data_IF_399070802832
#
_entry.id   IF_399070802832
#
_cell.length_a   1.000
_cell.length_b   1.000
_cell.length_c   1.000
_cell.angle_alpha   90.00
_cell.angle_beta   90.00
_cell.angle_gamma   90.00
#
_symmetry.space_group_name_H-M   'P 1'
#
loop_
_entity.id
_entity.type
_entity.pdbx_description
1 polymer ?
#
# COMPACT_ATOMS: atom_id res chain seq x y z
N UNK A 1 29.99 68.14 -24.92
CA UNK A 1 29.70 68.39 -23.18
C UNK A 1 28.80 67.83 -22.65
N UNK A 2 27.71 67.16 -23.35
CA UNK A 2 26.62 66.72 -23.29
C UNK A 2 26.44 65.29 -22.35
N UNK A 3 27.41 64.14 -23.40
CA UNK A 3 27.10 63.16 -23.10
C UNK A 3 28.10 63.08 -21.36
N UNK A 4 28.57 64.02 -20.91
CA UNK A 4 28.97 63.46 -19.38
C UNK A 4 28.18 63.61 -18.40
N UNK A 5 27.11 64.79 -19.07
CA UNK A 5 26.13 65.05 -18.19
C UNK A 5 24.93 63.77 -17.76
N UNK A 6 24.69 62.81 -19.34
CA UNK A 6 23.79 61.78 -19.23
C UNK A 6 24.47 60.93 -18.00
N UNK A 7 26.11 60.32 -18.27
CA UNK A 7 26.66 59.43 -17.07
C UNK A 7 26.99 60.09 -15.97
N UNK A 8 27.27 61.14 -15.75
CA UNK A 8 26.84 61.40 -14.17
C UNK A 8 25.36 61.46 -12.97
N UNK A 9 24.13 61.54 -14.49
CA UNK A 9 22.40 61.10 -13.89
C UNK A 9 22.40 59.68 -13.52
N UNK A 10 23.24 59.22 -14.41
CA UNK A 10 22.78 57.72 -14.19
C UNK A 10 23.31 57.06 -13.23
N UNK A 11 24.31 57.86 -12.91
CA UNK A 11 25.31 57.16 -11.71
C UNK A 11 24.88 57.55 -9.94
N UNK A 12 24.27 59.39 -9.98
CA UNK A 12 23.63 59.77 -9.55
C UNK A 12 22.05 58.72 -8.99
N UNK A 13 21.42 58.67 -10.08
CA UNK A 13 20.07 57.72 -9.53
C UNK A 13 20.48 56.89 -9.20
N UNK A 14 21.84 55.98 -9.45
CA UNK A 14 21.91 54.58 -9.46
C UNK A 14 22.11 54.31 -7.58
N UNK A 15 23.12 55.12 -7.21
CA UNK A 15 23.68 55.90 -6.18
C UNK A 15 22.16 56.25 -5.18
N UNK A 16 21.09 56.60 -5.89
CA UNK A 16 19.99 57.07 -4.91
C UNK A 16 19.13 55.95 -5.13
N UNK A 17 19.32 55.09 -5.62
CA UNK A 17 18.01 54.15 -5.68
C UNK A 17 19.02 52.84 -5.01
N UNK A 18 19.98 53.00 -4.63
CA UNK A 18 20.77 51.92 -3.63
C UNK A 18 20.59 52.39 -2.08
N UNK A 19 20.67 53.62 -2.18
CA UNK A 19 20.49 54.16 -0.97
C UNK A 19 18.46 54.06 -0.26
N UNK A 20 17.99 54.21 -0.84
CA UNK A 20 16.49 53.74 -1.06
C UNK A 20 16.42 52.16 -0.95
N UNK A 21 16.82 51.22 -1.65
CA UNK A 21 17.04 50.50 -1.11
C UNK A 21 17.49 49.83 0.23
N UNK A 22 18.79 50.31 0.72
CA UNK A 22 19.50 50.02 1.25
C UNK A 22 18.77 50.30 3.16
N UNK A 23 18.20 51.59 2.80
CA UNK A 23 17.05 51.89 3.83
C UNK A 23 15.63 50.89 4.19
N UNK A 24 14.97 50.63 2.96
CA UNK A 24 13.99 49.60 2.77
C UNK A 24 14.30 48.44 3.56
N UNK A 25 15.39 47.88 3.27
CA UNK A 25 16.03 46.56 3.81
C UNK A 25 15.95 46.88 5.38
N UNK A 26 16.99 47.95 6.06
CA UNK A 26 17.00 48.35 7.33
C UNK A 26 15.99 48.51 7.99
N UNK A 27 14.72 49.12 7.49
CA UNK A 27 13.50 49.40 8.17
C UNK A 27 12.57 48.09 7.68
N UNK A 28 12.59 47.09 7.47
CA UNK A 28 12.53 45.65 7.13
C UNK A 28 13.32 44.64 7.93
N UNK A 29 14.14 45.09 8.63
CA UNK A 29 15.00 44.33 9.59
C UNK A 29 14.26 45.17 11.08
N UNK A 30 14.61 46.18 11.40
CA UNK A 30 13.98 46.50 12.49
C UNK A 30 12.30 46.34 12.80
N UNK A 31 11.88 46.28 12.32
CA UNK A 31 10.51 45.93 11.70
C UNK A 31 9.75 44.28 12.44
N UNK A 32 11.14 43.54 12.26
CA UNK A 32 10.59 41.83 12.87
C UNK A 32 11.33 41.58 14.08
N UNK A 33 11.89 42.55 14.74
CA UNK A 33 12.79 42.18 16.44
C UNK A 33 11.46 42.75 17.18
N UNK A 34 10.46 43.29 16.88
CA UNK A 34 9.62 43.59 18.11
C UNK A 34 8.50 42.67 18.48
N UNK A 35 8.46 41.25 18.14
CA UNK A 35 7.36 40.58 18.51
C UNK A 35 7.84 38.74 19.07
N UNK A 36 8.88 39.54 20.04
CA UNK A 36 9.39 37.86 20.78
C UNK A 36 7.73 37.63 21.80
N UNK A 37 6.92 36.49 21.11
CA UNK A 37 6.74 35.83 22.04
C UNK A 37 7.80 34.88 22.99
N UNK A 38 7.45 34.82 23.75
CA UNK A 38 8.04 33.98 24.75
C UNK A 38 8.57 32.67 23.97
N UNK A 39 9.90 32.09 23.98
CA UNK A 39 10.18 30.96 23.62
C UNK A 39 8.93 29.83 24.32
N UNK A 40 8.01 29.32 23.30
CA UNK A 40 7.52 27.84 24.12
C UNK A 40 8.22 27.10 24.57
N UNK A 41 8.08 26.14 25.74
CA UNK A 41 9.11 25.44 26.17
C UNK A 41 9.39 24.01 25.18
N UNK A 42 10.36 24.07 25.12
CA UNK A 42 10.64 22.74 24.18
C UNK A 42 10.34 21.53 24.72
N UNK A 43 9.68 21.20 23.22
CA UNK A 43 9.00 20.33 23.39
C UNK A 43 9.78 18.84 23.98
N UNK A 44 9.10 18.46 25.41
CA UNK A 44 9.97 17.08 25.88
C UNK A 44 11.24 16.42 25.04
N UNK A 45 12.21 16.00 25.35
CA UNK A 45 12.81 15.60 24.24
C UNK A 45 12.39 14.45 23.83
N UNK A 46 11.96 14.23 22.66
CA UNK A 46 11.47 12.90 22.20
C UNK A 46 12.70 12.45 22.41
N UNK A 47 12.87 11.29 23.18
CA UNK A 47 14.02 9.54 23.17
C UNK A 47 13.63 9.37 21.68
N UNK A 48 14.91 10.04 20.84
CA UNK A 48 14.64 8.95 20.11
C UNK A 48 15.19 7.98 20.57
N UNK A 49 15.01 6.93 21.11
CA UNK A 49 15.53 5.62 21.09
C UNK A 49 16.30 5.09 19.83
N UNK A 50 16.78 5.49 20.00
CA UNK A 50 17.98 5.44 18.04
C UNK A 50 18.76 3.58 19.28
N UNK A 51 17.78 3.13 18.87
CA UNK A 51 18.73 1.67 19.24
C UNK A 51 19.92 1.69 18.72
N UNK A 52 21.41 1.74 19.24
CA UNK A 52 22.38 1.69 18.87
C UNK A 52 22.75 0.40 18.26
N UNK A 53 23.72 0.78 17.80
CA UNK A 53 24.06 -0.56 17.23
C UNK A 53 24.47 -2.57 18.28
N UNK A 54 25.10 -1.72 19.50
CA UNK A 54 24.42 -2.92 20.38
C UNK A 54 22.86 -3.21 20.43
N UNK A 55 21.79 -2.81 20.48
CA UNK A 55 20.31 -3.38 20.51
C UNK A 55 20.50 -3.99 19.35
N UNK A 56 20.84 -3.70 17.99
CA UNK A 56 20.51 -4.61 16.65
C UNK A 56 21.31 -5.79 17.07
N UNK A 57 22.39 -5.96 17.88
CA UNK A 57 23.78 -7.01 18.21
C UNK A 57 22.70 -8.16 18.88
N UNK A 58 22.53 -7.16 19.93
CA UNK A 58 21.25 -7.85 21.12
C UNK A 58 20.20 -8.88 20.70
N UNK A 59 19.29 -7.96 19.93
CA UNK A 59 18.09 -8.83 19.06
C UNK A 59 18.49 -9.69 17.96
N UNK A 60 19.65 -10.03 17.43
CA UNK A 60 20.07 -10.56 16.44
C UNK A 60 20.56 -12.16 17.29
N UNK A 61 21.38 -11.71 18.54
CA UNK A 61 21.62 -12.93 19.35
C UNK A 61 20.09 -13.53 20.06
N UNK A 62 19.21 -12.57 20.18
CA UNK A 62 17.95 -12.86 20.98
C UNK A 62 17.04 -13.75 20.16
N UNK A 63 17.18 -13.86 18.85
CA UNK A 63 16.48 -13.87 17.46
C UNK A 63 17.14 -15.62 16.90
N UNK A 64 18.38 -15.57 17.20
CA UNK A 64 19.65 -16.80 17.16
C UNK A 64 18.66 -18.38 17.95
N UNK A 65 19.05 -17.23 19.55
CA UNK A 65 18.44 -18.28 20.73
C UNK A 65 16.51 -18.57 20.77
N UNK A 66 16.00 -18.41 19.39
CA UNK A 66 14.19 -17.99 19.73
C UNK A 66 14.28 -19.38 18.41
N UNK A 67 15.08 -19.21 17.50
CA UNK A 67 15.19 -20.03 16.55
C UNK A 67 16.11 -21.86 16.83
N UNK A 68 17.02 -21.16 18.10
CA UNK A 68 17.27 -22.45 18.49
C UNK A 68 16.54 -23.33 19.23
N UNK A 69 15.47 -22.87 20.28
CA UNK A 69 14.13 -23.16 20.90
C UNK A 69 13.23 -23.64 20.05
N UNK A 70 12.98 -22.97 18.85
CA UNK A 70 12.15 -23.58 18.16
C UNK A 70 12.38 -24.97 17.36
N UNK A 71 13.69 -25.04 17.17
CA UNK A 71 14.17 -26.10 16.55
C UNK A 71 14.50 -27.36 17.40
N UNK A 72 14.91 -27.08 18.74
CA UNK A 72 14.50 -28.09 19.75
C UNK A 72 13.15 -28.35 20.17
N UNK A 73 12.25 -27.97 20.16
CA UNK A 73 10.48 -27.57 19.77
C UNK A 73 10.06 -29.12 18.80
N UNK A 74 10.86 -28.43 17.69
CA UNK A 74 10.61 -29.80 16.36
C UNK A 74 11.15 -30.59 16.57
N UNK A 75 11.93 -31.12 16.99
CA UNK A 75 12.90 -32.21 17.62
C UNK A 75 11.67 -33.35 18.23
N UNK A 76 11.22 -32.47 19.93
CA UNK A 76 11.04 -33.04 20.66
C UNK A 76 9.11 -33.68 20.17
N UNK A 77 8.58 -32.70 18.55
CA UNK A 77 7.11 -33.42 18.21
C UNK A 77 7.01 -34.43 17.35
N UNK A 78 8.58 -34.94 17.43
CA UNK A 78 8.88 -35.77 16.61
C UNK A 78 9.37 -37.37 17.45
N UNK A 79 8.85 -37.03 18.80
CA UNK A 79 9.26 -38.15 19.20
C UNK A 79 7.78 -38.51 19.83
N UNK A 80 7.30 -39.66 20.49
CA UNK A 80 6.11 -40.37 21.09
C UNK A 80 5.43 -39.51 22.66
N UNK A 81 5.19 -38.68 22.63
CA UNK A 81 5.13 -37.58 23.47
C UNK A 81 3.16 -37.80 23.99
N UNK A 82 3.12 -37.81 25.53
CA UNK A 82 1.92 -37.85 25.83
C UNK A 82 0.82 -36.73 25.34
N UNK A 83 -0.36 -36.51 25.21
CA UNK A 83 -1.35 -35.44 25.19
C UNK A 83 -1.21 -34.26 25.46
N UNK A 84 -0.09 -34.01 26.86
CA UNK A 84 -0.29 -32.96 27.41
C UNK A 84 0.76 -32.47 27.33
N UNK A 85 2.06 -33.19 27.15
CA UNK A 85 3.32 -32.31 26.84
C UNK A 85 3.30 -32.21 25.44
N UNK A 86 2.72 -32.51 24.41
CA UNK A 86 2.28 -32.36 22.74
C UNK A 86 2.03 -30.92 22.65
N UNK A 87 0.58 -30.60 23.63
CA UNK A 87 0.20 -29.38 23.79
C UNK A 87 0.69 -28.23 24.63
N UNK A 88 2.02 -28.14 25.43
CA UNK A 88 2.77 -28.06 26.04
C UNK A 88 3.71 -27.19 25.06
N UNK A 89 4.01 -28.09 23.94
CA UNK A 89 4.93 -28.06 23.22
C UNK A 89 4.46 -27.47 21.60
N UNK A 90 3.77 -27.65 21.40
CA UNK A 90 3.02 -26.29 20.62
C UNK A 90 2.52 -25.39 21.27
N UNK A 91 2.38 -24.92 22.07
CA UNK A 91 1.83 -23.65 23.12
C UNK A 91 3.35 -22.55 23.41
N UNK A 92 4.66 -23.39 23.30
CA UNK A 92 6.06 -23.44 23.60
C UNK A 92 6.11 -22.44 21.69
N UNK A 93 6.62 -23.45 20.98
CA UNK A 93 6.55 -23.20 19.81
C UNK A 93 5.77 -21.73 19.05
N UNK A 94 4.52 -21.73 19.20
CA UNK A 94 3.70 -20.64 18.94
C UNK A 94 4.57 -19.42 19.71
N UNK A 95 4.69 -19.21 20.88
CA UNK A 95 5.35 -18.28 21.77
C UNK A 95 6.68 -17.92 21.20
N UNK A 96 7.47 -18.92 20.92
CA UNK A 96 8.51 -18.58 20.30
C UNK A 96 8.87 -17.68 18.93
N UNK A 97 8.06 -18.73 17.76
CA UNK A 97 7.46 -17.70 16.79
C UNK A 97 6.90 -16.36 17.09
N UNK A 98 6.02 -16.23 17.89
CA UNK A 98 5.74 -14.81 18.14
C UNK A 98 6.73 -13.82 18.59
N UNK A 99 7.82 -14.63 19.50
CA UNK A 99 8.87 -13.64 20.41
C UNK A 99 9.47 -13.37 19.26
N UNK A 100 9.77 -14.04 18.56
CA UNK A 100 10.62 -13.73 17.10
C UNK A 100 10.44 -13.19 16.09
N UNK A 101 8.79 -13.07 15.91
CA UNK A 101 8.21 -12.07 15.11
C UNK A 101 8.19 -10.32 15.83
N UNK A 102 8.14 -10.38 16.92
CA UNK A 102 8.14 -9.04 17.70
C UNK A 102 9.84 -8.94 17.20
N UNK A 103 10.83 -9.48 17.86
CA UNK A 103 12.44 -9.40 17.57
C UNK A 103 12.63 -8.57 16.30
N UNK A 104 12.11 -9.62 15.27
CA UNK A 104 12.49 -8.92 14.03
C UNK A 104 11.83 -7.78 13.56
N UNK A 105 10.36 -7.43 13.85
CA UNK A 105 10.03 -5.71 13.24
C UNK A 105 10.78 -4.64 14.12
N UNK A 106 10.90 -5.58 15.37
CA UNK A 106 12.05 -4.18 16.33
C UNK A 106 13.10 -3.69 15.84
N UNK A 107 13.70 -4.87 15.08
CA UNK A 107 15.20 -4.56 14.10
C UNK A 107 14.76 -4.17 12.91
N UNK A 108 13.87 -3.99 12.34
CA UNK A 108 12.96 -3.14 11.36
C UNK A 108 12.83 -1.65 11.63
N UNK A 109 12.57 -1.83 12.74
CA UNK A 109 12.24 -0.13 13.14
C UNK A 109 13.87 0.72 13.74
N UNK A 110 14.35 -0.45 14.05
CA UNK A 110 15.77 -0.16 14.36
C UNK A 110 16.95 0.50 12.89
N UNK A 111 16.32 -0.57 11.81
CA UNK A 111 17.02 0.20 10.67
C UNK A 111 16.84 0.55 10.08
N UNK A 112 15.95 1.49 9.85
CA UNK A 112 15.36 2.35 8.81
C UNK A 112 15.43 3.81 9.46
N UNK A 113 16.55 4.44 9.21
CA UNK A 113 16.62 6.35 9.66
C UNK A 113 15.72 6.65 8.75
N UNK A 114 14.80 8.08 9.82
CA UNK A 114 14.46 8.58 8.85
C UNK A 114 14.95 9.38 7.68
N UNK A 115 14.79 8.93 6.54
CA UNK A 115 15.86 9.45 5.12
C UNK A 115 15.14 8.93 4.27
N UNK A 116 15.06 9.36 2.72
CA UNK A 116 14.54 8.58 1.59
C UNK A 116 13.61 7.37 1.58
N UNK A 117 12.51 7.51 2.52
CA UNK A 117 11.22 6.49 1.99
C UNK A 117 10.97 6.62 0.19
N UNK A 118 10.66 5.46 -0.45
CA UNK A 118 10.26 5.34 -1.90
C UNK A 118 8.49 5.96 -1.58
N UNK A 119 8.62 6.64 -1.99
CA UNK A 119 7.05 7.42 -2.01
C UNK A 119 6.25 6.15 -2.83
N UNK A 120 4.69 6.17 -2.13
CA UNK A 120 3.69 5.21 -2.78
C UNK A 120 2.40 5.72 -2.67
N UNK A 121 1.81 5.26 -3.83
CA UNK A 121 0.12 5.65 -4.08
C UNK A 121 -0.55 4.77 -3.14
N UNK A 122 -0.93 5.62 -2.09
CA UNK A 122 -2.39 5.44 -0.76
C UNK A 122 -3.37 4.54 -1.60
N UNK A 123 -4.12 5.15 -3.03
CA UNK A 123 -4.82 5.14 -3.44
C UNK A 123 -4.80 3.27 -3.92
N UNK A 124 -3.59 3.05 -4.30
CA UNK A 124 -3.68 1.46 -4.58
C UNK A 124 -3.77 0.46 -3.86
N UNK A 125 -2.77 1.29 -2.44
CA UNK A 125 -2.21 -0.17 -0.97
C UNK A 125 -3.74 0.21 -0.70
N UNK A 126 -4.30 0.92 -0.16
CA UNK A 126 -5.72 0.99 0.01
C UNK A 126 -6.68 0.11 0.14
N UNK A 127 -6.91 0.18 -1.46
CA UNK A 127 -7.58 -0.56 -2.59
C UNK A 127 -7.14 -1.86 -2.30
N UNK A 128 -6.01 -2.47 -2.66
CA UNK A 128 -4.87 -3.51 -2.82
C UNK A 128 -5.89 -4.73 -1.49
N UNK A 129 -5.26 -3.63 -0.08
CA UNK A 129 -5.51 -4.28 0.78
C UNK A 129 -7.23 -4.34 1.28
N UNK A 130 -7.82 -3.49 0.91
CA UNK A 130 -9.25 -3.86 1.17
C UNK A 130 -9.88 -5.02 -0.11
N UNK A 131 -9.29 -5.26 -0.88
CA UNK A 131 -9.67 -6.40 -1.92
C UNK A 131 -9.11 -7.70 -1.20
N UNK A 132 -7.95 -7.96 -0.40
CA UNK A 132 -7.44 -8.64 0.47
C UNK A 132 -8.26 -9.54 1.27
N UNK A 133 -8.86 -8.28 1.79
CA UNK A 133 -9.90 -8.63 2.64
C UNK A 133 -11.45 -8.62 2.84
N UNK A 134 -11.64 -8.54 1.33
CA UNK A 134 -13.36 -8.93 0.83
C UNK A 134 -14.01 -10.05 1.64
N UNK A 135 -13.27 -11.61 1.53
CA UNK A 135 -13.72 -12.43 2.06
C UNK A 135 -13.86 -12.75 3.37
N UNK A 136 -12.92 -12.02 4.45
CA UNK A 136 -12.99 -11.99 5.77
C UNK A 136 -14.07 -11.27 6.15
N UNK A 137 -14.48 -9.91 5.51
CA UNK A 137 -15.26 -9.44 5.61
C UNK A 137 -16.86 -9.32 5.45
N UNK A 138 -17.20 -10.70 4.30
CA UNK A 138 -18.22 -10.78 3.75
C UNK A 138 -18.39 -12.24 4.73
N UNK A 139 -17.44 -13.04 5.11
CA UNK A 139 -17.66 -14.00 6.24
C UNK A 139 -18.48 -13.33 7.74
N UNK A 140 -17.74 -12.25 8.14
CA UNK A 140 -18.13 -11.62 8.91
C UNK A 140 -19.33 -10.86 8.93
N UNK A 141 -20.10 -10.75 8.25
CA UNK A 141 -21.18 -9.69 8.01
C UNK A 141 -21.06 -8.43 7.94
N UNK A 142 -19.44 -7.88 7.71
CA UNK A 142 -18.92 -6.25 7.63
C UNK A 142 -20.11 -5.41 6.51
N UNK A 143 -20.30 -4.47 6.99
CA UNK A 143 -20.85 -3.42 6.39
C UNK A 143 -19.84 -2.80 5.55
N UNK A 144 -18.86 -2.77 4.82
CA UNK A 144 -17.79 -1.94 4.63
C UNK A 144 -18.52 -0.30 4.02
N UNK A 145 -17.88 0.80 4.32
CA UNK A 145 -18.26 1.98 3.66
C UNK A 145 -17.02 2.93 3.76
N UNK A 146 -16.52 2.93 2.14
CA UNK A 146 -15.51 3.84 1.99
C UNK A 146 -15.68 5.35 1.33
N UNK A 147 -15.20 6.14 1.89
CA UNK A 147 -14.92 7.44 1.65
C UNK A 147 -13.12 7.64 0.53
N UNK A 148 -13.08 7.35 -0.03
CA UNK A 148 -10.73 7.48 -1.08
C UNK A 148 -11.41 8.24 -2.03
N UNK A 149 -10.99 9.13 -2.06
CA UNK A 149 -10.66 9.88 -3.29
C UNK A 149 -10.11 9.45 -4.36
N UNK A 150 -10.27 9.44 -5.67
CA UNK A 150 -9.90 8.63 -6.71
C UNK A 150 -8.14 9.07 -6.93
N UNK A 151 -8.13 10.39 -6.55
CA UNK A 151 -6.61 10.78 -6.71
C UNK A 151 -6.20 11.46 -5.63
N UNK A 152 -5.22 10.80 -5.47
CA UNK A 152 -4.25 10.89 -3.55
C UNK A 152 -2.90 11.51 -3.49
N UNK A 153 -2.39 12.46 -3.17
CA UNK A 153 -1.13 12.20 -3.51
C UNK A 153 -0.41 11.26 -2.46
N UNK A 154 1.08 11.05 -3.40
CA UNK A 154 1.94 10.23 -3.09
C UNK A 154 2.61 10.32 -1.56
N UNK A 155 2.39 9.69 -0.84
CA UNK A 155 3.06 9.75 0.32
C UNK A 155 4.36 9.06 0.97
N UNK A 156 5.23 9.51 2.00
CA UNK A 156 6.53 9.26 1.88
C UNK A 156 6.72 8.09 2.88
N UNK A 157 6.31 7.21 2.19
CA UNK A 157 5.91 5.40 3.09
C UNK A 157 6.05 4.63 2.12
N UNK A 158 7.02 3.81 1.75
CA UNK A 158 7.29 3.00 1.37
C UNK A 158 5.96 1.90 1.06
N UNK A 159 5.93 0.90 0.07
CA UNK A 159 4.72 0.56 -0.37
C UNK A 159 4.41 -0.62 0.36
N UNK A 160 5.60 -1.21 1.22
CA UNK A 160 5.60 -2.61 1.98
C UNK A 160 5.19 -2.10 3.28
N UNK A 161 5.67 -0.63 3.70
CA UNK A 161 5.44 -0.27 5.16
C UNK A 161 3.80 -0.30 5.49
N UNK A 162 3.43 0.45 4.13
CA UNK A 162 2.09 1.35 4.27
C UNK A 162 1.31 -0.31 4.19
N UNK A 163 1.22 -0.77 3.23
CA UNK A 163 0.38 -2.34 3.12
C UNK A 163 0.53 -2.83 5.01
N UNK A 164 1.95 -3.29 5.18
CA UNK A 164 1.84 -3.41 6.52
C UNK A 164 0.87 -3.03 7.55
N UNK A 165 1.25 -1.43 7.89
CA UNK A 165 0.62 -0.54 8.55
C UNK A 165 -0.92 -0.66 8.65
N UNK A 166 -1.53 -0.66 7.38
CA UNK A 166 -2.94 -0.96 6.97
C UNK A 166 -3.60 -2.39 7.54
N UNK A 167 -2.80 -3.12 6.94
CA UNK A 167 -2.98 -4.71 7.21
C UNK A 167 -3.76 -4.93 8.69
N UNK A 168 -2.34 -4.19 9.62
CA UNK A 168 -2.56 -4.57 10.98
C UNK A 168 -3.48 -3.31 11.54
N UNK A 169 -4.16 -2.23 11.01
CA UNK A 169 -4.81 -1.74 11.34
C UNK A 169 -6.71 -2.35 11.28
N UNK A 170 -6.51 -3.47 10.00
CA UNK A 170 -7.75 -4.03 9.43
C UNK A 170 -7.35 -4.86 10.74
N UNK A 171 -6.61 -5.82 10.82
CA UNK A 171 -6.64 -7.00 11.96
C UNK A 171 -7.26 -6.20 13.49
N UNK A 172 -6.55 -5.05 13.38
CA UNK A 172 -7.26 -4.41 14.77
C UNK A 172 -8.94 -4.24 14.58
N UNK A 173 -9.22 -3.78 13.71
CA UNK A 173 -10.48 -3.96 13.55
C UNK A 173 -11.21 -5.20 13.51
N UNK A 174 -11.57 -5.83 12.90
CA UNK A 174 -11.37 -7.14 12.30
C UNK A 174 -11.97 -7.87 13.64
N UNK A 175 -10.77 -8.02 14.45
CA UNK A 175 -10.94 -8.97 15.99
C UNK A 175 -12.03 -7.86 16.64
N UNK A 176 -11.96 -6.75 16.43
CA UNK A 176 -12.96 -6.24 17.58
C UNK A 176 -14.69 -6.08 17.16
N UNK A 177 -14.81 -6.24 15.90
CA UNK A 177 -15.94 -6.73 14.82
C UNK A 177 -16.61 -7.66 15.58
N UNK A 178 -15.73 -9.35 15.36
CA UNK A 178 -16.06 -10.57 15.63
C UNK A 178 -16.70 -10.74 16.86
N UNK A 179 -15.91 -9.75 17.52
CA UNK A 179 -16.56 -9.78 19.36
C UNK A 179 -17.53 -8.96 19.12
N UNK A 180 -18.22 -8.26 18.60
CA UNK A 180 -19.57 -7.55 18.20
C UNK A 180 -20.62 -7.99 17.91
N UNK A 181 -21.84 -7.42 18.51
CA UNK A 181 -23.31 -7.88 17.70
C UNK A 181 -23.04 -7.05 16.52
N UNK A 182 -24.02 -8.04 15.50
CA UNK A 182 -24.51 -7.31 14.47
C UNK A 182 -25.12 -6.32 14.78
N UNK A 183 -25.90 -5.17 13.95
CA UNK A 183 -24.95 -5.07 12.38
C UNK A 183 -23.18 -4.42 12.48
N UNK A 184 -22.47 -5.01 11.66
CA UNK A 184 -21.20 -4.73 11.86
C UNK A 184 -20.95 -3.83 11.12
N UNK A 185 -20.44 -3.12 11.19
CA UNK A 185 -19.69 -1.92 10.09
C UNK A 185 -18.39 -1.79 10.05
N UNK A 186 -17.54 -1.55 8.77
CA UNK A 186 -16.43 -0.88 8.90
C UNK A 186 -16.53 0.67 8.14
N UNK A 187 -15.75 1.47 8.44
CA UNK A 187 -15.91 3.05 7.67
C UNK A 187 -14.48 3.31 7.70
N UNK A 188 -14.27 3.94 6.29
CA UNK A 188 -12.73 3.70 6.10
C UNK A 188 -13.38 5.37 5.10
N UNK A 189 -12.22 6.17 5.51
CA UNK A 189 -12.39 7.65 4.84
C UNK A 189 -10.96 8.43 5.19
N UNK A 190 -10.62 8.42 3.90
CA UNK A 190 -9.68 9.51 3.50
C UNK A 190 -9.54 11.13 3.10
N UNK A 191 -9.31 11.49 3.90
CA UNK A 191 -8.88 13.27 3.72
C UNK A 191 -7.55 13.93 3.70
N UNK A 192 -7.29 14.88 2.16
CA UNK A 192 -6.46 15.76 2.71
C UNK A 192 -6.20 16.41 3.76
N UNK A 193 -5.65 16.33 4.31
CA UNK A 193 -4.63 17.70 5.44
C UNK A 193 -3.58 18.79 5.13
N UNK A 194 -3.13 19.65 4.31
CA UNK A 194 -2.39 20.64 4.17
C UNK A 194 -1.20 19.24 3.47
N UNK A 195 -0.18 19.70 4.39
CA UNK A 195 1.13 18.51 3.89
C UNK A 195 1.32 17.14 4.14
N UNK A 196 -0.27 15.91 4.80
CA UNK A 196 -0.45 15.51 5.17
C UNK A 196 -1.65 14.58 4.49
N UNK A 197 -1.35 13.26 4.33
CA UNK A 197 -2.81 12.67 4.02
C UNK A 197 -3.23 12.15 5.81
N UNK A 198 -4.35 11.95 5.45
CA UNK A 198 -5.32 11.63 7.21
C UNK A 198 -6.31 10.10 6.34
N UNK A 199 -6.04 9.07 7.29
CA UNK A 199 -6.62 7.99 7.17
C UNK A 199 -7.51 7.76 8.23
N UNK A 200 -8.82 7.40 8.28
CA UNK A 200 -9.78 7.18 9.16
C UNK A 200 -9.85 6.09 8.67
N UNK A 201 -10.39 5.23 10.21
CA UNK A 201 -10.91 3.93 10.19
C UNK A 201 -11.53 3.64 11.20
N UNK A 202 -12.85 3.79 11.33
CA UNK A 202 -13.95 3.67 12.35
C UNK A 202 -14.44 2.66 12.24
N UNK A 203 -14.69 1.73 12.82
CA UNK A 203 -15.19 0.43 13.25
C UNK A 203 -16.46 0.21 14.52
N UNK A 204 -18.00 -0.36 14.11
CA UNK A 204 -18.58 -0.24 14.97
C UNK A 204 -18.32 -1.57 16.03
N UNK A 205 -16.71 -2.34 16.38
CA UNK A 205 -17.06 -2.98 17.09
C UNK A 205 -17.41 -2.39 18.79
N UNK A 206 -17.20 -3.07 20.00
CA UNK A 206 -17.34 -2.37 21.75
C UNK A 206 -16.57 -1.05 21.49
N UNK A 207 -16.92 -0.14 22.28
CA UNK A 207 -16.70 1.18 22.70
C UNK A 207 -15.47 0.89 23.45
N UNK A 208 -13.94 1.39 23.21
CA UNK A 208 -13.00 1.52 23.78
C UNK A 208 -12.97 1.99 25.34
N UNK A 209 -12.76 1.51 26.52
CA UNK A 209 -12.75 1.66 27.89
C UNK A 209 -11.37 2.62 27.80
N UNK A 210 -11.47 3.46 29.47
CA UNK A 210 -10.78 4.64 29.31
C UNK A 210 -8.74 3.62 29.81
N UNK A 211 -9.04 2.66 30.06
CA UNK A 211 -8.17 1.94 30.53
C UNK A 211 -7.77 1.22 29.00
N UNK A 212 -8.69 0.54 28.63
CA UNK A 212 -8.09 -0.26 26.86
C UNK A 212 -7.44 0.67 26.23
N UNK A 213 -8.33 2.13 25.90
CA UNK A 213 -7.25 3.22 25.05
C UNK A 213 -5.61 3.14 25.43
N UNK A 214 -5.74 3.53 26.73
CA UNK A 214 -4.47 4.01 27.79
C UNK A 214 -3.30 2.81 27.40
N UNK A 215 -3.94 1.65 27.73
CA UNK A 215 -2.78 -0.20 27.32
C UNK A 215 -2.97 0.11 25.54
N UNK A 216 -3.30 1.06 24.97
CA UNK A 216 -3.50 0.82 23.56
C UNK A 216 -2.41 1.91 22.91
N UNK A 217 -2.21 3.44 23.33
CA UNK A 217 -1.12 4.07 23.59
C UNK A 217 -0.36 3.88 24.09
N UNK A 218 0.10 3.26 25.25
CA UNK A 218 1.21 2.94 26.14
C UNK A 218 2.44 2.14 25.19
N UNK A 219 3.39 2.26 25.03
CA UNK A 219 4.95 1.05 24.50
C UNK A 219 4.48 -0.16 25.37
N UNK A 220 5.30 -0.99 24.82
CA UNK A 220 5.36 -2.24 25.48
C UNK A 220 4.56 -2.79 26.57
N UNK A 221 3.25 -2.84 26.62
CA UNK A 221 2.50 -3.07 27.66
C UNK A 221 1.21 -3.89 27.97
N UNK A 222 1.76 -5.11 26.57
CA UNK A 222 1.34 -6.40 26.04
C UNK A 222 0.99 -7.01 27.68
N UNK A 223 -0.32 -7.40 27.89
CA UNK A 223 -1.05 -8.21 28.98
C UNK A 223 -2.22 -9.50 28.08
N UNK A 224 -1.45 -10.65 29.25
CA UNK A 224 -1.80 -11.70 28.25
C UNK A 224 -3.61 -12.00 28.82
N UNK A 225 -3.92 -11.45 29.34
CA UNK A 225 -5.59 -11.44 29.72
C UNK A 225 -6.66 -10.61 29.28
N UNK A 226 -6.03 -9.85 27.84
CA UNK A 226 -6.82 -8.54 27.01
C UNK A 226 -7.28 -8.10 26.05
N UNK A 227 -8.23 -8.74 25.71
CA UNK A 227 -9.30 -8.07 24.53
C UNK A 227 -8.52 -8.01 23.33
N UNK A 228 -7.17 -8.69 22.45
CA UNK A 228 -7.21 -9.00 21.10
C UNK A 228 -6.58 -7.65 20.15
N UNK A 229 -5.69 -7.08 19.90
CA UNK A 229 -5.44 -5.85 19.63
C UNK A 229 -4.33 -5.35 19.26
N UNK A 230 -3.53 -5.21 20.90
CA UNK A 230 -2.59 -4.50 21.59
C UNK A 230 -1.21 -4.18 20.74
N UNK A 231 -1.11 -5.72 19.83
CA UNK A 231 0.11 -5.74 18.73
C UNK A 231 -0.12 -5.00 17.67
N UNK A 232 -1.28 -5.45 17.11
CA UNK A 232 -1.89 -5.01 16.03
C UNK A 232 -1.74 -3.05 16.02
N UNK A 233 -2.12 -2.66 16.66
CA UNK A 233 -2.34 -1.18 17.32
C UNK A 233 -1.08 -0.77 17.62
N UNK A 234 -0.13 -1.25 17.94
CA UNK A 234 1.50 -0.94 18.43
C UNK A 234 2.16 -0.97 17.09
N UNK A 235 1.98 -2.06 16.37
CA UNK A 235 3.04 -2.44 15.29
C UNK A 235 2.28 -1.42 14.13
N UNK A 236 0.79 -0.58 13.65
CA UNK A 236 0.67 0.03 13.04
C UNK A 236 0.87 1.66 13.29
N UNK A 237 1.48 1.59 14.80
CA UNK A 237 2.06 2.66 15.27
C UNK A 237 3.26 3.25 15.01
N UNK A 238 3.72 2.12 15.46
CA UNK A 238 5.44 1.91 14.91
C UNK A 238 5.63 1.80 13.92
N UNK A 239 5.05 1.80 12.84
CA UNK A 239 5.10 2.03 11.05
C UNK A 239 4.65 3.36 10.84
N UNK A 240 3.19 4.19 11.48
CA UNK A 240 3.20 5.28 11.12
C UNK A 240 4.18 6.18 11.51
N UNK A 241 5.05 5.86 12.58
CA UNK A 241 6.17 6.81 13.03
C UNK A 241 7.42 6.49 12.54
N UNK A 242 8.09 5.71 11.81
CA UNK A 242 8.64 5.50 10.82
C UNK A 242 8.34 6.27 9.48
N UNK A 243 7.58 6.29 8.97
CA UNK A 243 7.37 6.75 8.00
C UNK A 243 7.17 8.19 7.88
N UNK A 244 7.74 8.67 9.15
CA UNK A 244 7.29 10.22 10.17
C UNK A 244 5.81 10.59 9.91
N UNK A 245 4.81 9.86 10.36
CA UNK A 245 3.39 10.15 10.61
C UNK A 245 3.07 10.06 11.94
N UNK A 246 2.14 10.09 12.38
CA UNK A 246 1.16 9.68 13.17
C UNK A 246 0.11 8.64 13.70
N UNK A 247 -0.34 8.05 14.34
CA UNK A 247 -1.02 7.38 14.47
C UNK A 247 -1.87 7.35 15.83
N UNK A 248 -2.96 7.77 15.97
CA UNK A 248 -4.03 8.46 17.27
C UNK A 248 -5.49 7.77 17.21
N UNK A 249 -6.29 7.80 18.52
CA UNK A 249 -7.28 6.99 18.40
C UNK A 249 -8.24 8.43 18.55
N UNK A 250 -9.45 8.49 18.09
CA UNK A 250 -10.38 9.93 18.07
C UNK A 250 -10.93 9.49 19.11
N UNK A 251 -11.61 10.87 19.82
CA UNK A 251 -12.22 10.75 21.45
C UNK A 251 -13.37 10.32 20.64
N UNK A 252 -14.48 9.97 22.06
CA UNK A 252 -15.24 9.13 21.65
C UNK A 252 -16.62 10.00 21.67
N UNK A 253 -17.05 9.91 20.53
CA UNK A 253 -18.00 10.53 19.98
C UNK A 253 -19.55 9.88 19.18
N UNK A 254 -19.40 8.61 19.10
CA UNK A 254 -20.73 8.08 18.09
C UNK A 254 -20.88 6.03 18.14
N UNK A 255 -20.25 5.23 19.69
CA UNK A 255 -19.71 4.03 19.75
C UNK A 255 -18.74 3.45 18.55
N UNK A 256 -17.94 1.99 18.67
CA UNK A 256 -17.24 1.83 18.01
C UNK A 256 -15.62 2.40 18.11
N UNK A 257 -14.97 2.62 17.76
CA UNK A 257 -13.85 3.55 17.67
C UNK A 257 -13.34 3.52 16.44
N UNK A 258 -12.65 4.79 16.29
CA UNK A 258 -11.99 5.19 15.20
C UNK A 258 -10.35 5.79 15.39
N UNK A 259 -9.76 4.91 14.23
CA UNK A 259 -8.05 4.62 14.50
C UNK A 259 -7.70 5.98 13.51
N UNK A 260 -7.00 7.13 13.28
CA UNK A 260 -6.64 7.96 12.72
C UNK A 260 -5.32 7.67 12.25
N UNK A 261 -4.91 7.83 11.24
CA UNK A 261 -3.14 7.81 10.19
C UNK A 261 -3.23 9.11 9.75
N UNK A 262 -1.73 10.05 10.25
CA UNK A 262 -1.65 10.75 9.23
C UNK A 262 -0.41 10.36 8.95
N UNK A 263 -0.23 10.85 7.90
CA UNK A 263 1.33 10.77 6.81
C UNK A 263 1.53 11.90 6.13
N UNK A 264 2.80 11.78 6.15
CA UNK A 264 3.26 13.33 5.35
C UNK A 264 3.31 13.20 3.91
N UNK A 265 2.78 13.92 3.15
CA UNK A 265 2.49 13.79 1.70
C UNK A 265 4.47 14.20 1.40
N UNK A 266 4.79 13.42 0.10
CA UNK A 266 5.94 13.38 -0.48
C UNK A 266 6.60 14.52 -1.29
N UNK A 267 7.52 14.91 -0.55
CA UNK A 267 8.00 16.40 -1.09
C UNK A 267 8.99 16.39 -2.33
N UNK A 268 9.40 15.48 -2.35
CA UNK A 268 9.76 14.51 -3.92
C UNK A 268 8.24 14.20 -4.85
N UNK A 269 8.03 15.47 -5.41
CA UNK A 269 7.05 15.63 -6.07
C UNK A 269 6.57 14.36 -6.85
N UNK A 270 5.32 14.00 -6.97
CA UNK A 270 5.39 12.74 -7.82
C UNK A 270 6.42 13.12 -9.18
N UNK A 271 7.20 12.34 -9.44
CA UNK A 271 8.29 12.01 -10.32
C UNK A 271 6.93 11.42 -11.34
N UNK A 272 6.21 12.64 -12.23
CA UNK A 272 5.08 12.82 -12.16
C UNK A 272 4.60 11.73 -12.83
N UNK A 273 3.30 11.39 -12.48
CA UNK A 273 2.34 10.30 -13.55
C UNK A 273 2.74 11.29 -14.89
N UNK A 274 3.77 11.60 -15.75
CA UNK A 274 3.86 10.68 -16.46
C UNK A 274 3.27 9.39 -16.39
N UNK A 275 1.63 9.48 -16.56
CA UNK A 275 1.21 8.73 -17.19
C UNK A 275 1.95 9.19 -18.83
N UNK A 276 2.55 8.02 -19.15
CA UNK A 276 2.59 8.42 -20.86
C UNK A 276 1.07 8.66 -20.97
N UNK A 277 0.52 9.95 -21.06
CA UNK A 277 -0.49 9.85 -22.05
C UNK A 277 -0.48 8.90 -22.97
N UNK A 278 -0.90 7.54 -23.06
CA UNK A 278 -1.16 6.72 -24.00
C UNK A 278 -1.91 7.42 -24.89
N UNK A 279 -1.14 8.05 -25.81
CA UNK A 279 -2.52 8.33 -27.10
C UNK A 279 -4.04 8.08 -26.83
N UNK A 280 -4.96 8.25 -26.45
CA UNK A 280 -5.93 7.42 -26.21
C UNK A 280 -6.14 6.21 -27.37
N UNK A 281 -5.68 5.26 -27.06
CA UNK A 281 -5.69 3.72 -27.72
C UNK A 281 -7.19 4.05 -29.01
N UNK A 282 -6.74 3.85 -29.70
CA UNK A 282 -7.49 3.93 -30.98
C UNK A 282 -8.53 2.84 -30.78
N UNK A 283 -9.76 2.86 -31.12
CA UNK A 283 -10.76 2.12 -31.29
C UNK A 283 -10.61 0.78 -31.14
N UNK A 284 -9.97 -0.31 -30.33
CA UNK A 284 -9.77 -1.87 -30.44
C UNK A 284 -10.95 -2.58 -30.29
N UNK A 285 -10.63 -3.73 -30.94
CA UNK A 285 -11.05 -5.02 -30.32
C UNK A 285 -10.38 -6.17 -29.42
N UNK A 286 -10.58 -6.18 -28.75
CA UNK A 286 -10.32 -6.95 -27.36
C UNK A 286 -11.26 -8.69 -26.85
N UNK A 287 -10.54 -9.77 -26.52
CA UNK A 287 -10.70 -10.62 -26.25
C UNK A 287 -10.10 -11.22 -24.72
N UNK A 288 -11.96 -11.06 -23.90
CA UNK A 288 -11.69 -11.52 -22.40
C UNK A 288 -11.87 -13.00 -22.00
N UNK A 289 -11.13 -13.44 -21.61
CA UNK A 289 -11.11 -14.63 -21.59
C UNK A 289 -10.98 -14.59 -19.71
N UNK A 290 -11.79 -14.74 -19.20
CA UNK A 290 -11.97 -15.40 -17.49
C UNK A 290 -13.12 -16.25 -17.17
N UNK A 291 -13.08 -17.02 -16.47
CA UNK A 291 -13.72 -18.23 -16.27
C UNK A 291 -14.35 -17.59 -14.64
N UNK A 292 -14.66 -16.84 -14.01
CA UNK A 292 -15.15 -15.44 -13.11
C UNK A 292 -16.48 -14.88 -13.92
N UNK A 293 -17.48 -15.02 -13.84
CA UNK A 293 -18.52 -14.36 -14.45
C UNK A 293 -18.86 -13.29 -13.96
N UNK A 294 -18.44 -12.46 -12.65
CA UNK A 294 -18.33 -11.04 -11.90
C UNK A 294 -17.12 -10.67 -12.66
N UNK A 295 -15.56 -10.79 -12.84
CA UNK A 295 -14.84 -10.28 -13.32
C UNK A 295 -14.82 -10.52 -14.31
N UNK A 296 -15.16 -10.97 -15.44
CA UNK A 296 -15.34 -11.27 -16.78
C UNK A 296 -16.16 -10.11 -16.92
N UNK A 297 -17.15 -10.10 -16.47
CA UNK A 297 -18.33 -8.61 -16.90
C UNK A 297 -17.66 -7.63 -16.70
N UNK A 298 -17.12 -7.55 -15.27
CA UNK A 298 -16.66 -5.93 -15.29
C UNK A 298 -15.48 -5.60 -16.14
N UNK A 299 -15.05 -6.80 -16.45
CA UNK A 299 -13.30 -5.91 -17.18
C UNK A 299 -14.10 -5.90 -18.31
N UNK A 300 -15.51 -6.81 -18.96
CA UNK A 300 -16.19 -6.25 -19.99
C UNK A 300 -16.31 -5.19 -20.00
N UNK A 301 -17.09 -4.46 -18.84
CA UNK A 301 -18.14 -2.90 -19.13
C UNK A 301 -17.19 -1.50 -18.81
N UNK A 302 -15.36 -2.09 -18.04
CA UNK A 302 -14.99 -1.14 -18.11
C UNK A 302 -14.14 -0.77 -19.63
N UNK A 303 -13.62 -1.65 -20.77
CA UNK A 303 -13.20 -1.33 -21.50
C UNK A 303 -14.11 -1.38 -22.40
N UNK A 304 -15.62 -1.39 -22.30
CA UNK A 304 -16.33 -0.95 -23.36
C UNK A 304 -16.50 0.48 -23.11
N UNK A 305 -16.37 1.04 -21.67
CA UNK A 305 -16.61 2.18 -21.58
C UNK A 305 -15.52 3.44 -21.76
N UNK A 306 -14.14 2.61 -22.28
CA UNK A 306 -13.17 3.54 -22.60
C UNK A 306 -13.12 3.26 -24.28
N UNK A 307 -13.96 2.36 -24.72
CA UNK A 307 -14.41 3.10 -26.12
C UNK A 307 -14.36 1.66 -26.63
N UNK A 308 -13.88 0.50 -26.21
CA UNK A 308 -13.31 -0.52 -26.90
C UNK A 308 -14.57 -1.19 -27.24
N UNK A 309 -14.38 -2.32 -28.29
CA UNK A 309 -15.21 -3.31 -28.66
C UNK A 309 -14.91 -4.57 -27.97
N UNK A 310 -15.16 -5.29 -26.76
CA UNK A 310 -15.07 -6.35 -25.80
C UNK A 310 -15.87 -7.06 -26.22
N UNK A 311 -15.14 -8.94 -26.93
CA UNK A 311 -16.12 -10.10 -26.63
C UNK A 311 -15.47 -10.27 -25.64
N UNK A 312 -16.31 -11.14 -24.67
CA UNK A 312 -16.20 -11.79 -23.28
C UNK A 312 -16.34 -13.45 -23.60
N UNK A 313 -15.25 -14.47 -22.95
CA UNK A 313 -16.00 -15.64 -23.28
C UNK A 313 -15.17 -16.45 -21.48
N UNK A 314 -16.12 -17.88 -21.52
CA UNK A 314 -15.57 -18.51 -20.11
C UNK A 314 -14.42 -19.11 -20.19
N UNK A 315 -13.92 -19.61 -21.24
CA UNK A 315 -12.67 -20.47 -20.87
C UNK A 315 -11.92 -20.49 -22.24
N UNK A 316 -10.39 -20.84 -22.58
CA UNK A 316 -10.03 -20.96 -23.71
C UNK A 316 -10.08 -21.63 -24.94
N UNK A 317 -11.30 -22.74 -24.44
CA UNK A 317 -11.92 -23.60 -25.80
C UNK A 317 -12.46 -22.78 -26.86
N UNK A 318 -13.72 -22.23 -25.82
CA UNK A 318 -14.37 -20.42 -26.56
C UNK A 318 -13.41 -19.58 -27.08
N UNK A 319 -12.36 -19.20 -26.48
CA UNK A 319 -11.43 -18.09 -27.09
C UNK A 319 -10.65 -18.35 -28.30
N UNK A 320 -10.72 -20.01 -28.38
CA UNK A 320 -10.25 -20.75 -29.69
C UNK A 320 -11.15 -20.19 -30.86
N UNK A 321 -12.80 -20.61 -30.28
CA UNK A 321 -13.88 -21.22 -31.83
C UNK A 321 -13.79 -19.01 -32.11
N UNK A 322 -13.85 -18.15 -31.27
CA UNK A 322 -13.64 -16.87 -31.25
C UNK A 322 -13.15 -16.47 -32.20
N UNK A 323 -11.47 -16.34 -31.77
CA UNK A 323 -10.48 -16.14 -32.99
C UNK A 323 -10.53 -17.00 -33.87
N UNK A 324 -11.08 -17.60 -34.65
CA UNK A 324 -11.71 -18.55 -35.56
C UNK A 324 -10.53 -18.93 -36.60
N UNK A 325 -10.40 -18.61 -37.99
CA UNK A 325 -8.85 -19.28 -38.77
C UNK A 325 -8.41 -17.76 -39.40
N UNK A 326 -9.21 -16.43 -38.97
CA UNK A 326 -8.79 -15.57 -39.11
C UNK A 326 -8.23 -14.34 -38.32
N UNK A 327 -6.60 -14.08 -38.38
CA UNK A 327 -6.08 -13.97 -37.24
C UNK A 327 -6.40 -11.92 -36.89
N UNK A 328 -6.92 -11.45 -37.92
CA UNK A 328 -6.79 -10.12 -38.04
C UNK A 328 -8.28 -9.56 -36.85
N UNK A 329 -8.86 -10.03 -36.26
CA UNK A 329 -10.00 -9.86 -35.86
C UNK A 329 -10.05 -9.21 -34.37
N UNK A 330 -9.10 -9.63 -33.59
CA UNK A 330 -8.59 -8.98 -31.92
C UNK A 330 -7.34 -8.54 -32.26
N UNK A 331 -7.07 -6.93 -31.57
CA UNK A 331 -5.71 -6.09 -31.46
C UNK A 331 -5.44 -7.12 -29.97
N UNK A 332 -6.34 -7.12 -28.86
CA UNK A 332 -5.10 -7.80 -27.68
C UNK A 332 -6.47 -9.07 -27.38
N UNK A 333 -5.79 -9.90 -26.97
CA UNK A 333 -5.84 -10.89 -25.75
C UNK A 333 -5.85 -10.76 -24.50
N UNK A 334 -7.10 -10.66 -23.72
CA UNK A 334 -6.43 -10.51 -22.17
C UNK A 334 -7.41 -11.43 -21.35
N UNK A 335 -6.60 -12.23 -20.59
CA UNK A 335 -6.70 -14.07 -20.19
C UNK A 335 -6.53 -14.41 -19.09
N UNK A 336 -7.10 -14.67 -18.04
CA UNK A 336 -6.82 -15.42 -17.06
C UNK A 336 -5.70 -16.27 -17.14
N UNK A 337 -4.54 -16.74 -16.71
CA UNK A 337 -3.41 -17.13 -16.52
C UNK A 337 -3.65 -18.82 -16.11
N UNK A 338 -5.02 -19.06 -14.91
CA UNK A 338 -5.57 -19.90 -14.46
C UNK A 338 -7.14 -20.36 -14.38
N UNK A 339 -7.48 -21.34 -15.38
CA UNK A 339 -9.02 -21.13 -15.27
C UNK A 339 -8.91 -22.92 -15.96
N UNK A 340 -10.50 -23.50 -15.54
CA UNK A 340 -10.58 -24.89 -16.40
C UNK A 340 -10.70 -24.82 -17.20
N UNK A 341 -10.52 -25.95 -18.19
CA UNK A 341 -10.72 -26.63 -19.33
C UNK A 341 -9.52 -26.35 -19.85
N UNK A 342 -9.55 -25.12 -20.44
CA UNK A 342 -8.20 -24.70 -21.41
C UNK A 342 -7.68 -23.23 -20.58
N UNK A 343 -6.75 -23.26 -19.80
CA UNK A 343 -5.97 -22.57 -19.35
C UNK A 343 -5.31 -21.42 -20.13
N UNK A 344 -5.43 -20.07 -19.94
CA UNK A 344 -4.13 -19.50 -20.72
C UNK A 344 -3.12 -19.67 -20.78
N UNK A 345 -2.78 -20.23 -20.02
CA UNK A 345 -1.21 -20.60 -20.70
C UNK A 345 -0.98 -21.54 -21.83
N UNK A 346 -2.05 -22.52 -21.47
CA UNK A 346 -1.81 -23.83 -22.26
C UNK A 346 -2.58 -22.94 -23.68
N UNK A 347 -3.77 -22.10 -23.21
CA UNK A 347 -4.25 -21.27 -24.83
C UNK A 347 -3.07 -20.26 -25.24
N UNK A 348 -1.78 -19.80 -24.79
CA UNK A 348 -1.16 -18.87 -25.78
C UNK A 348 -0.02 -20.14 -26.25
N UNK A 349 0.34 -21.13 -25.48
CA UNK A 349 1.43 -21.92 -25.91
C UNK A 349 1.01 -22.77 -27.18
N UNK A 350 -0.52 -23.24 -27.27
CA UNK A 350 -1.15 -23.83 -28.68
C UNK A 350 -1.08 -22.87 -29.71
N UNK A 351 -1.53 -21.53 -29.37
CA UNK A 351 -1.27 -20.45 -30.30
C UNK A 351 0.10 -19.70 -30.49
N UNK A 352 0.91 -20.06 -29.87
CA UNK A 352 2.42 -19.68 -30.38
C UNK A 352 3.19 -20.37 -31.07
N UNK A 353 2.61 -21.92 -31.17
CA UNK A 353 3.07 -22.87 -32.29
C UNK A 353 2.00 -22.35 -33.73
N UNK A 354 1.10 -22.36 -33.49
CA UNK A 354 0.03 -22.01 -34.45
C UNK A 354 0.25 -20.80 -35.26
N UNK A 355 0.21 -19.91 -34.23
CA UNK A 355 -0.13 -18.44 -35.38
C UNK A 355 0.64 -17.29 -34.15
N UNK A 356 2.34 -17.64 -34.17
CA UNK A 356 2.76 -16.60 -33.26
C UNK A 356 2.61 -14.80 -33.68
N UNK A 357 2.55 -13.86 -34.12
CA UNK A 357 1.94 -13.11 -34.33
C UNK A 357 0.08 -12.51 -33.43
N UNK A 358 -0.64 -13.89 -33.31
CA UNK A 358 -1.61 -13.17 -32.72
C UNK A 358 -1.00 -14.05 -31.11
N UNK A 359 -0.15 -14.47 -30.70
CA UNK A 359 0.34 -14.87 -29.59
C UNK A 359 1.41 -13.46 -28.56
N UNK A 360 1.27 -12.73 -29.27
CA UNK A 360 2.19 -11.35 -29.49
C UNK A 360 1.22 -10.46 -28.58
N UNK A 361 0.20 -10.64 -29.06
CA UNK A 361 -1.22 -9.95 -28.67
C UNK A 361 -2.15 -10.35 -27.16
N UNK A 362 -1.47 -11.02 -26.11
CA UNK A 362 -1.37 -11.78 -25.47
C UNK A 362 -1.28 -10.84 -24.02
N UNK A 363 -2.17 -10.28 -23.02
CA UNK A 363 -1.51 -10.26 -21.87
C UNK A 363 -2.72 -11.03 -20.86
N UNK A 364 -1.76 -11.25 -20.14
CA UNK A 364 -1.98 -12.31 -18.94
C UNK A 364 -2.44 -11.64 -17.46
N UNK A 365 -3.53 -11.92 -16.85
CA UNK A 365 -3.94 -11.41 -15.61
C UNK A 365 -3.48 -12.41 -14.72
N UNK A 366 -3.07 -12.64 -13.47
CA UNK A 366 -3.32 -13.33 -12.58
C UNK A 366 -2.71 -13.17 -10.82
N UNK A 367 -3.59 -14.08 -10.14
CA UNK A 367 -3.36 -13.83 -8.85
C UNK A 367 -2.49 -14.09 -8.53
N UNK A 368 -1.31 -15.17 -8.40
CA UNK A 368 -0.15 -15.94 -8.06
C UNK A 368 0.78 -16.26 -8.79
N UNK A 369 1.69 -15.03 -8.54
CA UNK A 369 2.80 -15.28 -9.10
C UNK A 369 4.03 -15.47 -8.30
N UNK A 370 3.60 -15.83 -6.92
CA UNK A 370 4.49 -16.29 -6.33
C UNK A 370 5.02 -17.78 -6.36
N UNK A 371 4.15 -18.31 -7.13
CA UNK A 371 4.62 -19.44 -7.64
C UNK A 371 5.52 -19.63 -8.61
N UNK A 372 6.31 -20.23 -8.76
CA UNK A 372 7.70 -20.53 -9.45
C UNK A 372 7.43 -21.01 -10.83
N UNK A 373 6.57 -21.90 -11.19
CA UNK A 373 5.97 -22.09 -12.27
C UNK A 373 5.60 -20.61 -13.05
N UNK A 374 4.47 -20.47 -12.43
CA UNK A 374 3.82 -19.11 -13.27
C UNK A 374 4.99 -18.44 -13.39
N UNK A 375 5.71 -17.95 -12.57
CA UNK A 375 6.57 -16.58 -12.86
C UNK A 375 7.79 -17.08 -14.04
N UNK A 376 8.07 -18.34 -13.80
CA UNK A 376 8.85 -18.64 -15.40
C UNK A 376 8.40 -18.72 -16.53
N UNK A 377 7.37 -18.93 -16.31
CA UNK A 377 6.59 -19.14 -17.91
C UNK A 377 6.35 -17.49 -18.08
N UNK A 378 6.15 -16.58 -17.48
CA UNK A 378 5.62 -15.04 -17.41
C UNK A 378 6.88 -14.22 -17.78
N UNK A 379 8.13 -14.77 -17.44
CA UNK A 379 9.46 -14.35 -17.98
C UNK A 379 9.69 -14.73 -18.96
N UNK A 380 9.76 -16.27 -19.79
CA UNK A 380 9.85 -17.11 -20.94
C UNK A 380 9.02 -16.29 -22.03
N UNK A 381 8.04 -16.01 -21.52
CA UNK A 381 6.64 -15.76 -22.47
C UNK A 381 7.02 -14.66 -23.34
N UNK A 382 7.84 -13.56 -22.55
CA UNK A 382 8.22 -12.08 -22.64
C UNK A 382 6.63 -11.01 -22.97
N UNK A 383 5.47 -11.92 -22.48
CA UNK A 383 4.42 -10.98 -22.72
C UNK A 383 3.77 -10.37 -21.30
N UNK A 384 3.55 -9.00 -22.05
CA UNK A 384 2.60 -8.16 -20.22
C UNK A 384 1.59 -8.90 -19.62
N UNK A 385 2.21 -8.75 -18.41
CA UNK A 385 0.97 -9.66 -17.09
C UNK A 385 0.60 -8.73 -16.16
N UNK A 386 -0.79 -8.56 -15.57
CA UNK A 386 -0.87 -8.03 -14.47
C UNK A 386 -1.70 -8.75 -13.31
N UNK A 387 -0.92 -8.17 -12.17
CA UNK A 387 -1.37 -8.96 -10.65
C UNK A 387 -2.62 -8.68 -10.44
N UNK A 388 -3.62 -9.79 -10.49
CA UNK A 388 -4.70 -9.55 -9.32
C UNK A 388 -4.17 -9.18 -7.74
N UNK A 389 -4.56 -8.22 -6.91
CA UNK A 389 -5.71 -7.04 -7.14
C UNK A 389 -5.55 -6.33 -8.66
N UNK A 390 -5.50 -5.84 -9.59
CA UNK A 390 -4.80 -4.85 -10.64
C UNK A 390 -5.88 -3.37 -10.55
N UNK A 391 -4.69 -2.25 -10.82
CA UNK A 391 -5.43 -0.91 -11.36
C UNK A 391 -5.93 -1.05 -12.86
N UNK A 392 -7.58 -0.63 -13.26
CA UNK A 392 -7.48 -1.06 -14.69
C UNK A 392 -6.75 -0.30 -15.47
N UNK A 393 -5.73 1.00 -14.78
CA UNK A 393 -4.89 1.68 -15.56
C UNK A 393 -3.29 0.99 -16.03
N UNK A 394 -3.31 0.06 -15.04
CA UNK A 394 -2.18 -0.93 -15.52
C UNK A 394 -2.98 -2.15 -16.84
N UNK A 395 -4.12 -2.32 -16.44
CA UNK A 395 -4.52 -2.87 -17.64
C UNK A 395 -4.41 -2.61 -18.95
N UNK A 396 -4.95 -1.40 -19.07
CA UNK A 396 -5.03 -0.20 -20.15
C UNK A 396 -3.51 -0.12 -20.80
N UNK A 397 -2.63 -0.31 -19.86
CA UNK A 397 -1.15 0.03 -20.46
C UNK A 397 -1.02 -1.32 -20.84
N UNK A 398 -1.01 -2.35 -20.57
CA UNK A 398 -0.61 -3.57 -20.94
C UNK A 398 -1.33 -3.78 -22.25
N UNK A 399 -2.26 -3.47 -22.39
CA UNK A 399 -2.91 -3.97 -23.56
C UNK A 399 -2.40 -3.05 -24.91
N UNK A 400 -2.13 -1.87 -24.72
CA UNK A 400 -1.42 -0.35 -25.48
C UNK A 400 -0.18 -0.99 -25.73
N UNK A 401 0.46 -1.90 -25.16
CA UNK A 401 1.83 -2.65 -25.30
C UNK A 401 1.93 -3.50 -26.54
N UNK A 402 0.88 -4.42 -26.27
CA UNK A 402 0.42 -5.29 -27.42
C UNK A 402 -0.15 -4.97 -28.64
N UNK A 403 -1.30 -4.02 -28.65
CA UNK A 403 -2.10 -3.51 -29.57
C UNK A 403 -1.16 -2.84 -30.22
N UNK A 404 0.09 -1.77 -30.07
CA UNK A 404 1.28 -1.45 -31.08
C UNK A 404 2.14 -2.10 -31.55
N UNK A 405 2.06 -3.13 -31.45
CA UNK A 405 3.36 -4.26 -32.15
C UNK A 405 2.27 -5.34 -33.29
N UNK A 406 0.76 -4.62 -33.40
CA UNK A 406 0.17 -5.18 -34.57
C UNK A 406 0.24 -4.73 -35.73
#
# INVERSE_FOLDING_TARGET
MELWVAFAFGAAVGAFIGVLLGRYRATAAAGRLAAARAPAPPPPPVQHVVLDEGSANVLNALNNRLAAIGALADLLHGSPLDPERARALMMLHGEVRRAAEITQHFLELAQHPIGAAEPSDASIVLNGVLAEREGTLKELGVKLVRSIPHDLPMVSCPMAQLTEMLMKLLDFSLRRLRDSQPPRELRIGVTEGGPALVISLWDSGAPLSVEAEQRLVTPFRFTQSAGGGEIEFALARALAQSSGGTLRLRPRGGGGAEVVVTLPKSVLAPLARATPSTPPLPKLRILVVDDDAVNRQAMRLLLEREGHEVVAVENGLEAIERLGPASDRFDAVVTDLQMPRLGGRALYEQLQEQRPQLAERFVFVTGDRARDETRRFLDECGQPSVMKPYDFTDLIAAIGKVASKA
#
